data_IF_305153846679
#
_entry.id   IF_305153846679
#
_cell.length_a   1.000
_cell.length_b   1.000
_cell.length_c   1.000
_cell.angle_alpha   90.00
_cell.angle_beta   90.00
_cell.angle_gamma   90.00
#
_symmetry.space_group_name_H-M   'P 1'
#
loop_
_entity.id
_entity.type
_entity.pdbx_description
1 polymer ?
#
# COMPACT_ATOMS: atom_id res chain seq x y z
N UNK A 1 -21.55 26.66 20.21
CA UNK A 1 -19.89 26.82 19.43
C UNK A 1 -19.83 27.06 18.58
N UNK A 2 -19.41 27.32 17.89
CA UNK A 2 -18.97 27.56 16.72
C UNK A 2 -17.70 27.01 16.18
N UNK A 3 -17.37 26.09 15.99
CA UNK A 3 -16.02 25.21 15.16
C UNK A 3 -15.82 25.99 14.39
N UNK A 4 -14.73 26.82 14.80
CA UNK A 4 -13.67 27.32 13.81
C UNK A 4 -13.10 26.59 12.53
N UNK A 5 -13.22 26.71 11.56
CA UNK A 5 -13.28 26.03 10.47
C UNK A 5 -12.01 26.00 9.82
N UNK A 6 -10.66 27.28 10.85
CA UNK A 6 -9.18 26.91 10.45
C UNK A 6 -8.38 25.66 10.23
N UNK A 7 -8.79 24.66 11.55
CA UNK A 7 -7.85 23.55 11.93
C UNK A 7 -7.98 22.63 10.43
N UNK A 8 -8.87 22.69 10.00
CA UNK A 8 -9.36 22.07 8.85
C UNK A 8 -8.65 22.10 7.50
N UNK A 9 -7.90 23.05 7.05
CA UNK A 9 -7.12 23.31 5.96
C UNK A 9 -5.73 23.58 6.54
N UNK A 10 -5.14 23.90 7.62
CA UNK A 10 -3.97 23.21 7.90
C UNK A 10 -4.00 21.38 7.99
N UNK A 11 -4.54 21.09 8.90
CA UNK A 11 -4.32 19.42 8.76
C UNK A 11 -4.55 18.87 7.20
N UNK A 12 -5.39 19.57 6.27
CA UNK A 12 -5.11 19.25 5.07
C UNK A 12 -4.15 19.21 3.99
N UNK A 13 -3.50 20.57 4.55
CA UNK A 13 -2.22 20.82 3.77
C UNK A 13 -1.47 20.05 4.29
N UNK A 14 -1.44 19.37 5.59
CA UNK A 14 -0.40 18.52 5.53
C UNK A 14 -0.61 17.64 5.26
N UNK A 15 -1.31 16.59 5.20
CA UNK A 15 -1.80 15.29 4.91
C UNK A 15 -1.15 15.40 3.35
N UNK A 16 -1.61 16.41 2.43
CA UNK A 16 -1.19 16.47 1.15
C UNK A 16 0.53 16.96 1.01
N UNK A 17 0.97 17.29 2.28
CA UNK A 17 2.15 17.15 1.54
C UNK A 17 2.93 15.84 2.25
N UNK A 18 2.50 15.37 3.51
CA UNK A 18 3.03 14.12 3.70
C UNK A 18 2.57 13.15 2.37
N UNK A 19 1.60 12.92 2.04
CA UNK A 19 0.96 12.27 1.07
C UNK A 19 2.05 12.36 -0.26
N UNK A 20 2.50 13.27 -0.94
CA UNK A 20 3.93 14.28 -1.72
C UNK A 20 4.59 13.61 -1.33
N UNK A 21 5.07 13.46 0.17
CA UNK A 21 6.25 12.95 0.31
C UNK A 21 6.99 11.76 1.00
N UNK A 22 5.57 10.89 0.69
CA UNK A 22 5.47 9.42 0.88
C UNK A 22 6.62 8.72 -0.30
N UNK A 23 7.43 7.64 0.06
CA UNK A 23 7.90 7.15 -1.03
C UNK A 23 8.38 5.56 -0.12
N UNK A 24 9.03 4.91 -1.05
CA UNK A 24 9.24 3.75 -1.11
C UNK A 24 10.54 3.91 0.20
N UNK A 25 11.25 5.14 0.91
CA UNK A 25 12.26 5.01 2.31
C UNK A 25 11.41 5.21 3.32
N UNK A 26 10.04 6.14 3.32
CA UNK A 26 9.25 6.69 4.06
C UNK A 26 8.06 5.50 4.68
N UNK A 27 8.05 4.31 3.56
CA UNK A 27 7.47 3.28 3.52
C UNK A 27 8.23 2.36 4.38
N UNK A 28 9.57 1.95 3.98
CA UNK A 28 10.31 1.48 4.73
C UNK A 28 11.01 1.65 6.16
N UNK A 29 11.11 2.76 6.50
CA UNK A 29 11.35 3.33 8.14
C UNK A 29 10.00 3.32 8.73
N UNK A 30 8.45 2.74 7.76
CA UNK A 30 7.82 2.89 8.66
C UNK A 30 7.44 1.29 9.21
N UNK A 31 7.77 0.65 7.92
CA UNK A 31 7.71 -1.10 8.24
C UNK A 31 8.87 -1.52 8.89
N UNK A 32 9.94 -0.70 9.58
CA UNK A 32 11.45 -0.87 10.49
C UNK A 32 10.89 0.22 11.84
N UNK A 33 9.91 0.81 11.83
CA UNK A 33 9.58 1.34 13.24
C UNK A 33 9.55 0.33 14.55
N UNK A 34 9.55 0.64 15.99
CA UNK A 34 9.19 -0.17 16.80
C UNK A 34 7.90 -0.78 16.75
N UNK A 35 7.17 -0.08 16.32
CA UNK A 35 5.72 -0.09 16.64
C UNK A 35 5.28 -1.61 15.53
N UNK A 36 6.28 -1.91 14.24
CA UNK A 36 5.89 -2.44 13.10
C UNK A 36 6.71 -3.68 12.69
N UNK A 37 7.82 -3.15 13.00
CA UNK A 37 9.12 -3.99 12.76
C UNK A 37 8.78 -5.65 13.52
N UNK A 38 8.39 -5.89 14.67
CA UNK A 38 8.12 -7.32 14.86
C UNK A 38 7.14 -7.92 14.41
N UNK A 39 6.15 -7.43 13.79
CA UNK A 39 4.73 -7.65 13.00
C UNK A 39 5.48 -8.14 11.96
N UNK A 40 6.32 -7.40 11.52
CA UNK A 40 6.39 -7.55 9.88
C UNK A 40 7.36 -8.80 9.92
N UNK A 41 8.43 -8.98 10.65
CA UNK A 41 10.25 -10.14 11.17
C UNK A 41 8.79 -11.54 11.36
N UNK A 42 8.00 -11.11 12.38
CA UNK A 42 6.96 -12.93 12.31
C UNK A 42 6.61 -13.40 11.24
N UNK A 43 6.27 -11.86 9.91
CA UNK A 43 5.18 -12.51 9.52
C UNK A 43 6.21 -13.27 7.73
N UNK A 44 7.22 -12.62 7.65
CA UNK A 44 8.63 -12.89 6.37
C UNK A 44 8.40 -14.23 6.73
N UNK A 45 8.63 -15.20 5.74
CA UNK A 45 9.45 -16.16 5.94
C UNK A 45 10.69 -15.92 5.49
N UNK A 46 11.46 -17.24 6.16
CA UNK A 46 12.84 -17.60 5.98
C UNK A 46 13.28 -16.97 4.28
N UNK A 47 14.57 -16.14 4.57
CA UNK A 47 14.51 -15.27 3.09
C UNK A 47 16.03 -15.28 2.93
N UNK A 48 16.71 -14.64 1.92
CA UNK A 48 17.74 -14.87 2.23
C UNK A 48 17.97 -13.09 1.58
N UNK A 49 19.10 -12.80 2.38
CA UNK A 49 18.76 -11.05 1.72
C UNK A 49 19.87 -11.43 0.40
N UNK A 50 19.06 -10.32 -0.35
CA UNK A 50 19.16 -10.48 -1.86
C UNK A 50 18.68 -8.93 -2.24
N UNK A 51 19.20 -8.49 -3.30
CA UNK A 51 19.08 -6.95 -3.87
C UNK A 51 17.74 -6.49 -3.54
N UNK A 52 16.59 -7.17 -3.34
CA UNK A 52 15.64 -6.88 -2.97
C UNK A 52 15.15 -7.68 -2.07
N UNK A 53 15.30 -7.45 -0.13
CA UNK A 53 14.67 -8.56 0.56
C UNK A 53 13.19 -8.01 0.62
N UNK A 54 12.23 -8.63 1.59
CA UNK A 54 11.32 -9.15 1.56
C UNK A 54 10.00 -7.05 2.09
N UNK A 55 11.39 -6.82 2.99
CA UNK A 55 10.97 -5.72 3.46
C UNK A 55 10.59 -4.55 2.89
N UNK A 56 12.61 -4.57 1.95
CA UNK A 56 12.38 -3.31 1.18
C UNK A 56 11.91 -3.72 -0.13
N UNK A 57 11.08 -5.07 -0.60
CA UNK A 57 9.87 -5.45 -1.62
C UNK A 57 8.55 -4.76 -1.06
N UNK A 58 8.27 -4.66 0.08
CA UNK A 58 7.13 -4.20 0.65
C UNK A 58 7.02 -2.90 0.53
N UNK A 59 8.01 -2.50 0.89
CA UNK A 59 7.78 -0.68 0.64
C UNK A 59 8.05 0.11 -0.61
N UNK A 60 9.05 -0.60 -1.78
CA UNK A 60 8.94 -0.25 -3.06
C UNK A 60 7.12 -0.55 -3.60
N UNK A 61 6.57 -1.77 -2.89
CA UNK A 61 4.98 -1.86 -3.85
C UNK A 61 4.06 -1.31 -3.40
N UNK A 62 4.40 -0.74 -1.89
CA UNK A 62 3.24 0.70 -1.43
C UNK A 62 3.45 1.35 -2.13
N UNK A 63 4.58 1.95 -2.37
CA UNK A 63 5.05 3.01 -3.15
C UNK A 63 4.70 3.04 -4.34
N UNK A 64 5.03 2.04 -5.07
CA UNK A 64 4.15 1.83 -6.22
C UNK A 64 2.34 1.90 -6.44
N UNK A 65 2.18 1.50 -5.80
CA UNK A 65 0.44 1.42 -5.75
C UNK A 65 -0.24 2.71 -5.37
N UNK A 66 0.58 3.12 -4.88
CA UNK A 66 0.13 4.77 -4.45
C UNK A 66 0.38 5.68 -5.64
N UNK A 67 1.42 5.53 -6.29
CA UNK A 67 2.17 6.28 -7.19
C UNK A 67 0.80 6.43 -7.92
N UNK A 68 0.70 8.00 -9.22
CA UNK A 68 -0.16 8.25 -10.15
C UNK A 68 -0.42 7.29 -11.25
N UNK A 69 0.59 6.53 -11.94
CA UNK A 69 0.78 5.89 -12.69
C UNK A 69 1.41 4.39 -12.55
N UNK A 70 0.91 3.94 -10.77
CA UNK A 70 1.53 2.42 -10.80
C UNK A 70 3.10 1.71 -11.18
N UNK A 71 3.49 2.18 -12.30
CA UNK A 71 4.54 2.36 -12.96
C UNK A 71 5.66 1.35 -11.94
N UNK A 72 6.18 0.22 -12.98
CA UNK A 72 7.14 -0.72 -12.21
C UNK A 72 8.22 -0.52 -12.37
N UNK A 73 8.46 0.70 -13.71
CA UNK A 73 9.64 0.92 -13.85
C UNK A 73 10.19 2.14 -13.23
N UNK A 74 9.36 2.87 -12.51
CA UNK A 74 9.16 4.15 -11.86
C UNK A 74 10.09 3.46 -10.65
N UNK A 75 9.64 2.90 -9.91
CA UNK A 75 9.44 2.49 -8.49
C UNK A 75 10.56 1.50 -8.36
N UNK A 76 11.54 0.68 -9.79
CA UNK A 76 12.68 0.50 -9.88
C UNK A 76 13.59 1.38 -10.00
N UNK A 77 13.13 2.66 -10.84
CA UNK A 77 14.79 3.95 -11.25
C UNK A 77 14.23 4.41 -9.83
N UNK A 78 13.22 4.91 -9.02
CA UNK A 78 13.33 5.33 -7.90
C UNK A 78 14.33 4.42 -6.75
N UNK A 79 14.16 3.36 -6.91
CA UNK A 79 14.91 2.81 -5.94
C UNK A 79 16.69 3.06 -5.81
N UNK A 80 16.65 2.63 -7.57
CA UNK A 80 18.19 2.74 -7.86
C UNK A 80 18.36 4.21 -7.59
N UNK A 81 18.07 5.24 -7.99
CA UNK A 81 18.82 6.70 -7.35
C UNK A 81 18.98 6.82 -6.23
N UNK A 82 17.83 6.07 -5.26
CA UNK A 82 17.98 6.19 -3.81
C UNK A 82 18.89 5.59 -3.11
N UNK A 83 19.56 4.18 -4.00
CA UNK A 83 20.56 3.61 -3.50
C UNK A 83 21.50 4.20 -3.74
N UNK A 84 21.72 4.81 -4.66
CA UNK A 84 23.25 5.68 -5.29
C UNK A 84 22.99 6.90 -4.20
N UNK A 85 22.65 7.70 -3.78
CA UNK A 85 22.29 8.65 -3.09
C UNK A 85 22.35 8.17 -1.40
N UNK A 86 22.20 6.75 -1.49
CA UNK A 86 22.49 6.33 0.19
C UNK A 86 23.85 5.45 -0.14
N UNK A 87 25.00 5.53 -1.02
CA UNK A 87 25.96 4.84 -1.31
C UNK A 87 25.95 3.56 -0.99
N UNK A 88 25.05 3.23 -1.18
CA UNK A 88 24.49 1.57 -1.39
C UNK A 88 25.20 0.65 -2.92
N UNK A 89 25.21 -0.57 -3.12
CA UNK A 89 25.59 -1.10 -4.14
C UNK A 89 24.54 -0.98 -5.09
N UNK A 90 25.31 -0.66 -6.40
CA UNK A 90 24.18 -0.12 -7.48
C UNK A 90 23.60 -1.33 -8.39
N UNK A 91 22.19 -1.78 -8.22
CA UNK A 91 21.19 -2.43 -8.95
C UNK A 91 20.97 -2.30 -10.25
N UNK A 92 20.76 -3.25 -10.67
CA UNK A 92 20.11 -3.12 -12.33
C UNK A 92 18.56 -2.57 -12.10
N UNK A 93 18.68 -1.53 -13.32
CA UNK A 93 16.98 -1.17 -13.48
C UNK A 93 16.49 -2.06 -14.19
N UNK A 94 16.18 -3.03 -14.05
CA UNK A 94 15.73 -3.88 -15.07
C UNK A 94 14.58 -4.73 -13.59
N UNK A 95 12.98 -4.35 -13.99
CA UNK A 95 11.97 -4.93 -13.55
C UNK A 95 11.72 -6.17 -13.12
N UNK A 96 12.58 -7.00 -13.81
CA UNK A 96 12.33 -8.61 -13.58
C UNK A 96 12.54 -8.95 -12.29
N UNK A 97 13.83 -8.30 -11.66
CA UNK A 97 14.27 -8.84 -9.98
C UNK A 97 13.42 -8.39 -9.02
N UNK A 98 12.70 -7.01 -9.33
CA UNK A 98 11.71 -6.26 -8.57
C UNK A 98 10.85 -7.11 -8.47
N UNK A 99 9.72 -7.59 -10.11
CA UNK A 99 8.43 -8.47 -10.21
C UNK A 99 8.84 -9.88 -9.73
N UNK A 100 10.00 -10.41 -9.90
CA UNK A 100 10.09 -11.76 -8.96
C UNK A 100 10.25 -11.88 -7.73
N UNK A 101 10.54 -11.15 -7.06
CA UNK A 101 10.68 -10.43 -5.16
C UNK A 101 9.26 -9.91 -4.70
N UNK A 102 8.54 -9.28 -5.73
CA UNK A 102 7.12 -9.28 -5.11
C UNK A 102 5.82 -9.85 -5.46
N UNK A 103 6.23 -11.27 -6.41
CA UNK A 103 5.55 -11.99 -6.76
C UNK A 103 5.39 -13.05 -5.39
N UNK A 104 6.48 -13.58 -4.43
CA UNK A 104 6.72 -13.99 -3.65
C UNK A 104 6.55 -13.33 -2.10
N UNK A 105 6.03 -12.18 -2.08
CA UNK A 105 5.35 -11.38 -0.99
C UNK A 105 3.76 -12.03 -0.77
N UNK A 106 4.11 -12.73 0.58
CA UNK A 106 2.84 -13.48 0.60
C UNK A 106 1.31 -12.60 0.83
N UNK A 107 0.48 -13.07 0.18
CA UNK A 107 -1.03 -12.15 0.72
C UNK A 107 -1.21 -12.21 1.93
N UNK A 108 -0.74 -12.94 2.85
CA UNK A 108 -0.69 -12.84 4.62
C UNK A 108 -0.32 -11.91 5.69
N UNK A 109 1.05 -11.80 5.02
CA UNK A 109 1.83 -10.34 5.37
C UNK A 109 0.82 -9.02 5.32
N UNK A 110 0.63 -8.72 3.91
CA UNK A 110 -0.22 -7.51 3.68
C UNK A 110 -1.28 -7.30 4.24
N UNK A 111 -1.94 -8.08 4.39
CA UNK A 111 -3.49 -8.59 4.85
C UNK A 111 -3.52 -8.39 6.38
N UNK A 112 -2.47 -8.72 7.22
CA UNK A 112 -2.32 -8.85 7.96
C UNK A 112 -1.91 -7.10 8.88
N UNK A 113 -0.59 -6.95 7.91
CA UNK A 113 -0.45 -5.59 8.36
C UNK A 113 -1.43 -4.52 8.39
N UNK A 114 -2.45 -4.73 7.31
CA UNK A 114 -3.26 -3.87 7.14
C UNK A 114 -4.23 -3.97 8.36
N UNK A 115 -4.75 -5.10 9.01
CA UNK A 115 -5.45 -4.90 10.18
C UNK A 115 -4.88 -4.07 11.23
N UNK A 116 -3.65 -4.75 11.73
CA UNK A 116 -2.78 -4.08 12.42
C UNK A 116 -2.50 -2.56 12.48
N UNK A 117 -2.40 -2.23 11.04
CA UNK A 117 -2.15 -0.71 11.14
C UNK A 117 -3.40 0.17 11.30
N UNK A 118 -4.45 -1.04 10.60
CA UNK A 118 -5.92 0.01 10.81
C UNK A 118 -6.28 -0.27 12.53
N UNK A 119 -6.42 -0.71 13.08
CA UNK A 119 -6.13 -1.01 14.37
C UNK A 119 -5.24 -0.07 15.24
N UNK A 120 -4.37 0.11 15.34
CA UNK A 120 -3.21 1.25 15.66
C UNK A 120 -4.28 2.91 15.33
N UNK A 121 -4.72 2.65 13.62
CA UNK A 121 -5.17 4.43 14.09
C UNK A 121 -6.74 3.89 14.38
N UNK A 122 -7.48 3.09 14.60
CA UNK A 122 -8.85 3.35 15.22
C UNK A 122 -8.53 3.33 16.45
N UNK A 123 -7.37 3.16 17.12
CA UNK A 123 -6.72 3.25 18.80
C UNK A 123 -6.58 4.48 19.54
N UNK A 124 -5.82 5.02 17.95
CA UNK A 124 -5.44 6.38 18.16
C UNK A 124 -6.69 7.36 17.96
N UNK A 125 -7.61 7.08 17.31
CA UNK A 125 -9.02 8.34 16.99
C UNK A 125 -9.52 8.90 18.62
N UNK A 126 -9.85 10.09 18.23
CA UNK A 126 -10.16 11.15 18.68
C UNK A 126 -11.56 10.75 19.37
N UNK A 127 -12.01 10.20 20.54
CA UNK A 127 -13.73 10.47 21.10
C UNK A 127 -14.29 11.12 20.51
N UNK A 128 -13.79 12.69 19.95
CA UNK A 128 -14.92 13.61 19.65
C UNK A 128 -15.06 13.69 17.86
N UNK A 129 -14.57 12.18 17.12
CA UNK A 129 -14.77 11.96 16.00
C UNK A 129 -15.75 10.71 16.08
N UNK A 130 -16.19 10.58 17.57
CA UNK A 130 -17.25 9.29 17.37
C UNK A 130 -18.48 10.47 17.73
N UNK A 131 -19.23 9.18 16.89
CA UNK A 131 -20.91 9.86 16.61
C UNK A 131 -21.79 9.12 17.60
N UNK A 132 -22.28 9.40 18.59
CA UNK A 132 -23.02 8.86 19.83
C UNK A 132 -22.29 7.41 20.29
N UNK A 133 -21.34 8.26 20.91
CA UNK A 133 -20.20 6.70 20.89
C UNK A 133 -19.81 6.09 20.36
N UNK A 134 -20.23 5.99 19.00
CA UNK A 134 -19.18 4.90 18.04
C UNK A 134 -18.30 5.60 16.48
N UNK A 135 -17.87 4.72 16.41
CA UNK A 135 -17.13 4.99 15.85
C UNK A 135 -17.52 5.33 13.77
N UNK A 136 -17.16 6.29 13.80
CA UNK A 136 -17.65 6.67 12.41
C UNK A 136 -16.27 6.62 11.04
N UNK A 137 -16.60 5.72 9.93
CA UNK A 137 -15.66 5.39 8.83
C UNK A 137 -16.39 5.90 7.67
N UNK A 138 -15.73 6.35 7.01
CA UNK A 138 -15.68 7.12 5.44
C UNK A 138 -14.93 5.93 4.61
N UNK A 139 -16.06 5.22 3.77
CA UNK A 139 -15.22 4.11 2.76
C UNK A 139 -15.44 4.59 1.27
N UNK A 140 -14.12 4.80 1.00
CA UNK A 140 -14.58 5.45 -1.20
C UNK A 140 -13.91 3.67 -1.36
N UNK A 141 -14.60 3.38 -2.11
CA UNK A 141 -14.72 2.01 -3.29
C UNK A 141 -14.01 2.39 -4.29
N UNK A 142 -12.96 1.45 -3.88
CA UNK A 142 -11.98 1.26 -5.04
C UNK A 142 -11.97 0.28 -6.05
N UNK A 143 -12.31 0.02 -7.39
CA UNK A 143 -12.00 -1.06 -8.45
C UNK A 143 -11.28 -1.17 -9.15
N UNK A 144 -10.55 -2.61 -9.52
CA UNK A 144 -9.35 -3.11 -10.31
C UNK A 144 -9.76 -4.14 -11.13
N UNK A 145 -9.42 -4.05 -12.73
CA UNK A 145 -9.34 -4.81 -13.56
C UNK A 145 -8.33 -5.95 -13.59
N UNK A 146 -9.33 -7.09 -13.41
CA UNK A 146 -7.88 -8.65 -13.05
C UNK A 146 -7.59 -8.81 -14.59
N UNK A 147 -6.59 -9.94 -15.03
CA UNK A 147 -6.36 -10.79 -15.39
C UNK A 147 -7.33 -11.36 -16.08
N UNK A 148 -7.53 -11.57 -17.38
CA UNK A 148 -8.74 -12.84 -18.26
C UNK A 148 -8.64 -14.25 -17.83
N UNK A 149 -8.71 -14.29 -16.72
CA UNK A 149 -8.42 -16.03 -16.25
C UNK A 149 -9.70 -16.71 -16.15
N UNK A 150 -10.16 -17.93 -16.22
CA UNK A 150 -11.26 -18.28 -15.81
C UNK A 150 -11.48 -18.08 -14.39
N UNK A 151 -10.18 -18.31 -13.27
CA UNK A 151 -10.40 -18.61 -11.87
C UNK A 151 -10.76 -16.55 -11.68
N UNK A 152 -10.29 -16.08 -12.75
CA UNK A 152 -10.22 -14.39 -12.12
C UNK A 152 -12.09 -14.42 -12.22
N UNK A 153 -12.78 -14.87 -13.57
CA UNK A 153 -14.00 -14.72 -13.66
C UNK A 153 -15.06 -15.44 -13.05
N UNK A 154 -14.90 -16.28 -12.65
CA UNK A 154 -15.47 -16.93 -11.30
C UNK A 154 -15.37 -16.69 -10.28
N UNK A 155 -14.84 -15.48 -9.67
CA UNK A 155 -14.86 -15.04 -8.18
C UNK A 155 -15.19 -13.36 -8.63
N UNK A 156 -14.74 -12.75 -9.57
CA UNK A 156 -14.85 -11.63 -10.16
C UNK A 156 -15.49 -11.02 -11.42
N UNK A 157 -16.86 -11.53 -11.26
CA UNK A 157 -17.34 -11.53 -12.83
C UNK A 157 -17.78 -10.24 -13.46
N UNK A 158 -17.57 -10.46 -14.70
CA UNK A 158 -17.52 -8.97 -15.68
C UNK A 158 -18.57 -8.28 -15.57
N UNK A 159 -19.10 -6.40 -15.04
CA UNK A 159 -20.14 -6.11 -14.97
C UNK A 159 -21.26 -6.08 -16.00
N UNK A 160 -22.52 -6.25 -15.40
CA UNK A 160 -23.73 -7.09 -16.97
C UNK A 160 -23.86 -5.72 -17.71
N UNK A 161 -23.03 -4.41 -18.14
CA UNK A 161 -23.68 -3.21 -18.29
C UNK A 161 -21.90 -3.76 -19.86
N UNK A 162 -20.84 -4.45 -19.62
CA UNK A 162 -19.84 -4.66 -20.43
C UNK A 162 -20.78 -6.33 -20.70
N UNK A 163 -21.25 -6.33 -21.92
CA UNK A 163 -21.63 -7.75 -22.94
C UNK A 163 -20.27 -8.07 -23.84
N UNK A 164 -19.64 -9.16 -23.67
CA UNK A 164 -18.64 -9.48 -24.21
C UNK A 164 -17.32 -9.55 -23.77
N UNK A 165 -16.34 -9.02 -24.47
CA UNK A 165 -14.57 -9.14 -23.81
C UNK A 165 -14.30 -8.59 -22.93
N UNK A 166 -15.24 -8.49 -21.69
CA UNK A 166 -15.26 -7.83 -20.90
C UNK A 166 -14.07 -8.49 -19.64
N UNK A 167 -13.20 -7.59 -19.21
CA UNK A 167 -12.23 -7.84 -18.15
C UNK A 167 -12.86 -8.10 -16.69
N UNK A 168 -12.41 -9.24 -16.51
CA UNK A 168 -13.17 -9.15 -14.42
C UNK A 168 -12.80 -7.92 -13.96
N UNK A 169 -13.43 -7.67 -13.04
CA UNK A 169 -13.39 -6.44 -12.24
C UNK A 169 -14.03 -6.58 -10.61
N UNK A 170 -12.54 -6.74 -9.76
CA UNK A 170 -12.48 -6.64 -8.71
C UNK A 170 -12.93 -5.24 -7.51
N UNK A 171 -14.40 -5.39 -7.12
CA UNK A 171 -14.69 -4.21 -6.47
C UNK A 171 -14.30 -4.42 -5.02
N UNK A 172 -14.00 -3.13 -4.66
CA UNK A 172 -13.86 -3.38 -2.86
C UNK A 172 -14.77 -3.21 -1.98
N UNK A 173 -15.31 -4.13 -2.11
CA UNK A 173 -16.46 -4.07 -1.22
C UNK A 173 -17.33 -5.69 -0.69
N UNK A 174 -16.44 -6.14 -0.67
CA UNK A 174 -16.96 -7.65 -0.23
C UNK A 174 -17.06 -7.70 1.57
N UNK A 175 -18.51 -8.30 1.78
CA UNK A 175 -19.08 -7.70 3.11
C UNK A 175 -18.04 -8.18 4.63
#
# INVERSE_FOLDING_TARGET
>A
MHANHRPGLEQQKQIQRRAEETDSYAFFNLLTSLQLLDGVEALLPAHRERVFPPTETLSMFLAQVLADDGSCQQAVDDAAIKRIIGGLPRCAASTSAYCQARARLPAEVVSTLVRQVGGMIGAGTPNWWHTWNRPVRLVDGATMTMADTEENQAVYPQPSSQSGVGRPCLGGLEN
#
